data_IF_667899780895
#
_entry.id   IF_667899780895
#
_cell.length_a   1.000
_cell.length_b   1.000
_cell.length_c   1.000
_cell.angle_alpha   90.00
_cell.angle_beta   90.00
_cell.angle_gamma   90.00
#
_symmetry.space_group_name_H-M   'P 1'
#
loop_
_entity.id
_entity.type
_entity.pdbx_description
1 polymer ?
#
# COMPACT_ATOMS: atom_id res chain seq x y z
N UNK A 1 -3.35 1.10 11.95
CA UNK A 1 -4.30 1.70 10.67
C UNK A 1 -5.24 1.32 10.35
N UNK A 2 -6.06 0.86 11.67
CA UNK A 2 -7.12 0.17 11.10
C UNK A 2 -7.94 1.09 10.62
N UNK A 3 -8.57 0.56 9.11
CA UNK A 3 -10.13 1.21 8.85
C UNK A 3 -9.45 2.15 7.77
N UNK A 4 -7.54 2.56 7.95
CA UNK A 4 -7.38 3.77 6.99
C UNK A 4 -7.01 3.33 5.47
N UNK A 5 -7.68 4.35 4.22
CA UNK A 5 -7.55 3.66 3.26
C UNK A 5 -5.69 3.16 2.67
N UNK A 6 -5.90 2.57 1.38
CA UNK A 6 -5.62 1.48 0.95
C UNK A 6 -4.23 2.66 0.38
N UNK A 7 -4.77 3.43 0.15
CA UNK A 7 -3.87 4.70 -0.28
C UNK A 7 -2.78 4.91 0.98
N UNK A 8 -2.41 4.88 1.87
CA UNK A 8 -2.01 5.13 3.05
C UNK A 8 -0.97 3.66 3.32
N UNK A 9 -1.24 2.97 3.17
CA UNK A 9 -0.39 2.05 3.40
C UNK A 9 0.33 2.22 2.20
N UNK A 10 0.08 1.57 0.62
CA UNK A 10 0.93 1.89 -0.54
C UNK A 10 1.81 3.02 -0.18
N UNK A 11 1.42 4.25 0.27
CA UNK A 11 2.15 5.56 0.83
C UNK A 11 3.54 5.10 1.69
N UNK A 12 2.79 4.50 3.03
CA UNK A 12 3.78 3.69 4.15
C UNK A 12 5.31 3.11 3.28
N UNK A 13 4.43 2.01 2.22
CA UNK A 13 5.38 1.02 1.78
C UNK A 13 6.65 1.62 0.90
N UNK A 14 5.88 2.79 -0.17
CA UNK A 14 6.75 3.56 -0.76
C UNK A 14 7.71 4.23 -0.03
N UNK A 15 7.48 5.45 0.65
CA UNK A 15 8.35 6.51 1.76
C UNK A 15 9.60 5.07 2.23
N UNK A 16 9.26 4.30 2.51
CA UNK A 16 10.22 2.92 3.48
C UNK A 16 10.67 1.71 2.12
N UNK A 17 10.20 2.29 0.74
CA UNK A 17 10.73 1.05 -0.18
C UNK A 17 12.10 0.39 -0.16
N UNK A 18 12.55 -0.07 0.87
CA UNK A 18 13.83 -1.15 0.27
C UNK A 18 14.01 -2.13 1.73
N UNK A 19 14.85 -3.30 1.30
CA UNK A 19 14.62 -4.51 2.38
C UNK A 19 15.25 -4.09 3.97
N UNK A 20 16.11 -2.80 3.60
CA UNK A 20 16.57 -2.13 5.01
C UNK A 20 15.92 -1.59 5.77
N UNK A 21 15.13 -0.42 5.03
CA UNK A 21 13.94 -0.30 6.07
C UNK A 21 12.58 -0.60 6.28
N UNK A 22 11.96 -1.89 5.78
CA UNK A 22 10.64 -2.68 5.63
C UNK A 22 11.05 -3.47 6.04
N UNK A 23 12.06 -4.29 6.72
CA UNK A 23 12.92 -5.22 7.35
C UNK A 23 12.26 -4.86 9.19
N UNK A 24 12.53 -3.53 9.43
CA UNK A 24 12.45 -2.64 10.83
C UNK A 24 11.02 -2.17 10.98
N UNK A 25 9.92 -2.49 10.38
CA UNK A 25 8.77 -2.21 10.37
C UNK A 25 7.80 -3.48 10.39
N UNK A 26 6.97 -3.01 11.48
CA UNK A 26 5.55 -3.66 11.57
C UNK A 26 4.99 -2.97 11.70
N UNK A 27 3.72 -3.17 10.65
CA UNK A 27 1.94 -2.61 10.80
C UNK A 27 1.12 -3.65 11.50
N UNK A 28 0.66 -2.96 12.07
CA UNK A 28 -0.85 -3.49 12.56
C UNK A 28 -2.41 -2.54 11.62
N UNK A 29 -2.69 -3.66 11.06
CA UNK A 29 -3.86 -2.62 9.59
C UNK A 29 -4.98 -3.81 9.48
N UNK A 30 -5.63 -3.33 8.23
CA UNK A 30 -6.11 -4.02 7.58
C UNK A 30 -5.44 -5.54 6.83
N UNK A 31 -6.24 -6.49 6.51
CA UNK A 31 -5.48 -7.52 5.75
C UNK A 31 -5.32 -6.85 4.42
N UNK A 32 -3.67 -7.40 3.78
CA UNK A 32 -3.31 -6.98 2.89
C UNK A 32 -3.67 -7.72 1.70
N UNK A 33 -3.91 -9.53 2.58
CA UNK A 33 -4.11 -10.66 1.59
C UNK A 33 -5.77 -10.08 1.46
N UNK A 34 -7.04 -9.81 2.01
CA UNK A 34 -7.95 -8.91 2.43
C UNK A 34 -8.07 -8.23 1.24
N UNK A 35 -6.98 -7.23 1.54
CA UNK A 35 -7.24 -5.86 0.15
C UNK A 35 -6.79 -6.37 -1.53
N UNK A 36 -6.09 -7.89 -1.48
CA UNK A 36 -5.52 -8.09 -3.02
C UNK A 36 -7.09 -8.82 -3.08
N UNK A 37 -7.99 -9.81 -2.23
CA UNK A 37 -8.56 -10.20 -2.32
C UNK A 37 -10.13 -9.60 -3.17
N UNK A 38 -10.49 -8.44 -2.45
CA UNK A 38 -11.52 -7.62 -2.67
C UNK A 38 -11.25 -6.13 -3.30
N UNK A 39 -10.00 -6.17 -3.64
CA UNK A 39 -9.84 -5.16 -4.86
C UNK A 39 -9.73 -5.90 -6.38
N UNK A 40 -9.98 -5.45 -7.40
CA UNK A 40 -9.80 -5.85 -9.17
C UNK A 40 -8.68 -5.63 -9.10
N UNK A 41 -7.73 -6.72 -9.50
CA UNK A 41 -6.44 -6.61 -10.09
C UNK A 41 -5.59 -5.63 -10.34
N UNK A 42 -6.32 -5.77 -11.83
CA UNK A 42 -6.20 -3.90 -12.15
C UNK A 42 -6.07 -3.11 -11.91
N UNK A 43 -6.98 -2.73 -10.23
CA UNK A 43 -6.98 -1.46 -9.71
C UNK A 43 -6.00 -1.48 -8.69
N UNK A 44 -5.11 -3.18 -8.00
CA UNK A 44 -4.87 -3.02 -7.08
C UNK A 44 -2.80 -2.49 -7.62
N UNK A 45 -3.04 -3.06 -8.82
CA UNK A 45 -1.61 -3.34 -9.72
C UNK A 45 -1.16 -2.06 -10.17
N UNK A 46 -1.89 -1.07 -10.43
CA UNK A 46 -2.33 0.39 -10.97
C UNK A 46 -1.95 1.47 -10.01
N UNK A 47 -3.10 1.71 -8.83
CA UNK A 47 -3.16 2.59 -8.24
C UNK A 47 -2.26 2.11 -6.80
N UNK A 48 -2.13 1.21 -6.37
CA UNK A 48 -1.98 0.25 -5.23
C UNK A 48 -0.36 -0.45 -5.39
N UNK A 49 0.20 -0.49 -6.31
CA UNK A 49 1.31 -1.03 -6.84
C UNK A 49 2.41 -1.61 -5.40
N UNK A 50 2.35 -0.41 -4.73
CA UNK A 50 3.75 -0.97 -3.43
C UNK A 50 3.07 -2.37 -2.98
N UNK A 51 1.32 -2.08 -2.65
CA UNK A 51 0.86 -3.56 -1.73
C UNK A 51 1.03 -4.63 -2.55
N UNK A 52 0.54 -4.34 -3.91
CA UNK A 52 0.80 -5.63 -4.86
C UNK A 52 2.23 -6.42 -4.85
N UNK A 53 3.18 -5.03 -4.72
CA UNK A 53 4.86 -6.10 -4.56
C UNK A 53 5.04 -6.43 -3.73
N UNK A 54 4.36 -6.46 -2.47
CA UNK A 54 5.10 -6.68 -1.21
C UNK A 54 4.48 -7.68 -1.14
N UNK A 55 3.09 -7.95 -1.64
CA UNK A 55 2.27 -9.51 -0.99
C UNK A 55 3.13 -10.78 -0.56
N UNK A 56 4.47 -11.15 -1.49
CA UNK A 56 4.92 -12.28 -1.55
C UNK A 56 6.42 -11.97 -0.25
N UNK A 57 6.57 -10.87 -0.11
CA UNK A 57 8.00 -10.14 0.35
C UNK A 57 7.57 -9.97 2.06
N UNK A 58 5.85 -10.49 2.19
CA UNK A 58 5.72 -10.05 3.96
C UNK A 58 4.95 -11.40 4.78
N UNK A 59 5.29 -11.46 5.62
CA UNK A 59 3.96 -12.45 6.67
C UNK A 59 3.34 -11.69 7.23
N UNK A 60 1.90 -12.03 7.22
CA UNK A 60 0.62 -11.82 7.67
C UNK A 60 0.08 -12.59 8.78
N UNK A 61 -0.86 -12.22 9.91
CA UNK A 61 -1.11 -12.69 10.94
C UNK A 61 -2.51 -12.46 11.14
N UNK A 62 -3.70 -12.75 11.16
CA UNK A 62 -5.03 -11.99 11.27
C UNK A 62 -5.44 -11.62 12.67
N UNK A 63 -5.60 -11.17 13.17
CA UNK A 63 -5.89 -11.19 14.80
C UNK A 63 -7.53 -12.23 15.38
N UNK A 64 -7.46 -12.55 15.98
CA UNK A 64 -8.66 -13.17 16.74
C UNK A 64 -10.01 -12.38 16.77
N UNK A 65 -10.84 -13.06 15.77
CA UNK A 65 -12.21 -12.19 15.88
C UNK A 65 -12.92 -12.34 16.95
N UNK A 66 -13.39 -11.15 17.17
CA UNK A 66 -14.56 -11.34 18.44
C UNK A 66 -15.74 -12.03 17.87
N UNK A 67 -16.51 -12.83 18.55
CA UNK A 67 -17.86 -13.46 18.08
C UNK A 67 -19.14 -12.24 18.72
N UNK A 68 -18.78 -11.11 19.14
CA UNK A 68 -19.61 -9.77 19.65
C UNK A 68 -19.57 -8.37 18.59
N UNK A 69 -18.73 -8.58 17.75
CA UNK A 69 -18.42 -7.43 16.66
C UNK A 69 -17.65 -7.87 15.31
N UNK A 70 -18.11 -8.94 14.76
CA UNK A 70 -18.74 -9.31 13.84
C UNK A 70 -17.97 -8.66 12.19
N UNK A 71 -18.49 -7.54 12.49
CA UNK A 71 -18.81 -6.43 11.27
C UNK A 71 -17.85 -4.84 11.51
N UNK A 72 -17.06 -4.74 12.61
CA UNK A 72 -16.04 -4.33 12.94
C UNK A 72 -14.69 -4.79 13.23
N UNK A 73 -13.81 -3.82 13.01
CA UNK A 73 -12.06 -4.69 13.03
C UNK A 73 -11.98 -5.82 12.61
N UNK A 74 -12.93 -7.09 11.51
CA UNK A 74 -12.49 -8.10 11.56
C UNK A 74 -11.23 -8.15 10.70
N UNK A 75 -11.15 -7.13 9.51
CA UNK A 75 -10.03 -7.07 8.69
C UNK A 75 -8.71 -7.06 9.54
N UNK A 76 -8.69 -6.96 10.98
CA UNK A 76 -7.50 -6.48 11.44
C UNK A 76 -6.12 -7.24 11.35
N UNK A 77 -4.94 -7.30 10.80
CA UNK A 77 -4.20 -8.05 10.70
C UNK A 77 -2.62 -7.38 11.62
N UNK A 78 -1.42 -8.07 11.73
CA UNK A 78 0.13 -7.88 11.92
C UNK A 78 0.61 -8.25 10.76
N UNK A 79 1.26 -7.42 9.81
CA UNK A 79 2.23 -7.17 8.88
C UNK A 79 3.66 -7.23 9.58
N UNK A 80 4.62 -8.01 9.01
CA UNK A 80 6.09 -7.70 9.09
C UNK A 80 6.74 -8.30 7.82
N UNK A 81 8.16 -7.77 7.97
CA UNK A 81 9.08 -7.89 7.02
C UNK A 81 10.32 -9.00 6.67
N UNK A 82 9.79 -10.40 6.79
CA UNK A 82 11.35 -10.87 7.13
C UNK A 82 12.20 -10.66 6.32
N UNK A 83 13.43 -10.52 6.33
CA UNK A 83 14.70 -9.98 5.62
C UNK A 83 14.75 -11.03 4.69
N UNK A 84 14.57 -12.65 4.59
CA UNK A 84 14.63 -13.23 3.79
C UNK A 84 13.48 -13.71 2.94
N UNK A 85 12.15 -13.03 2.97
CA UNK A 85 11.24 -12.75 2.55
C UNK A 85 11.47 -11.96 1.02
N UNK A 86 12.13 -10.84 1.91
CA UNK A 86 12.45 -9.61 0.86
C UNK A 86 13.30 -9.53 0.17
N UNK A 87 14.75 -10.58 0.34
CA UNK A 87 15.84 -11.46 -0.57
C UNK A 87 15.13 -12.22 -1.80
N UNK A 88 14.03 -12.65 -1.74
CA UNK A 88 13.64 -13.51 -2.15
C UNK A 88 12.62 -12.60 -3.45
N UNK A 89 12.26 -11.32 -3.27
CA UNK A 89 11.72 -10.92 -4.20
C UNK A 89 12.94 -10.41 -5.42
N UNK A 90 12.23 -9.89 -6.52
CA UNK A 90 13.20 -9.98 -8.23
C UNK A 90 13.68 -8.50 -7.53
N UNK A 91 14.71 -7.60 -8.22
CA UNK A 91 15.54 -6.53 -8.52
C UNK A 91 15.19 -5.79 -9.01
N UNK A 92 14.29 -5.58 -9.97
CA UNK A 92 12.96 -4.85 -10.12
C UNK A 92 11.61 -4.17 -9.24
N UNK A 93 11.43 -5.49 -8.36
CA UNK A 93 10.78 -4.90 -7.28
C UNK A 93 11.32 -3.40 -6.63
N UNK A 94 12.55 -3.67 -6.25
CA UNK A 94 13.38 -2.66 -5.51
C UNK A 94 13.70 -1.42 -6.07
N UNK A 95 14.05 -1.75 -7.94
CA UNK A 95 14.30 -0.63 -8.89
C UNK A 95 12.60 0.26 -9.19
N UNK A 96 11.37 -0.06 -8.46
CA UNK A 96 10.41 0.56 -8.94
C UNK A 96 10.11 1.78 -7.77
N UNK A 97 10.45 2.68 -8.11
CA UNK A 97 10.46 3.58 -6.80
C UNK A 97 9.35 5.10 -7.28
N UNK A 98 8.63 4.74 -8.00
CA UNK A 98 7.87 5.77 -8.91
C UNK A 98 6.54 6.21 -8.24
N UNK A 99 6.43 7.43 -7.54
CA UNK A 99 5.66 8.22 -6.10
C UNK A 99 4.24 7.06 -6.67
N UNK A 100 3.60 6.61 -5.73
CA UNK A 100 1.80 6.75 -6.12
C UNK A 100 1.25 7.65 -6.79
N UNK A 101 0.69 7.71 -7.89
CA UNK A 101 -0.17 8.59 -8.79
C UNK A 101 -1.70 8.10 -8.62
N UNK A 102 -2.27 8.32 -7.78
CA UNK A 102 -3.72 8.31 -7.81
C UNK A 102 -5.05 8.67 -8.83
N UNK A 103 -4.22 8.95 -9.73
CA UNK A 103 -5.17 9.83 -10.91
C UNK A 103 -6.63 8.81 -10.95
N UNK A 104 -7.73 9.62 -10.63
CA UNK A 104 -8.97 8.57 -11.04
C UNK A 104 -9.47 7.37 -10.17
N UNK A 105 -8.65 7.53 -9.02
CA UNK A 105 -9.56 7.38 -7.63
C UNK A 105 -10.51 7.94 -7.24
N UNK A 106 -11.78 7.38 -7.10
CA UNK A 106 -12.88 8.54 -6.97
C UNK A 106 -12.86 8.54 -5.36
N UNK A 107 -12.60 7.72 -4.51
CA UNK A 107 -12.48 7.29 -2.69
C UNK A 107 -11.11 6.94 -2.39
N UNK A 108 -10.53 8.42 -2.66
CA UNK A 108 -9.11 8.76 -1.90
C UNK A 108 -8.90 9.06 -0.66
N UNK A 109 -9.17 8.36 0.85
CA UNK A 109 -9.26 8.54 1.68
C UNK A 109 -7.38 9.16 2.41
N UNK A 110 -7.24 10.16 1.52
CA UNK A 110 -5.99 10.99 1.72
C UNK A 110 -5.81 12.14 1.57
N UNK A 111 -5.42 13.41 2.43
CA UNK A 111 -5.25 14.70 1.63
C UNK A 111 -4.04 14.82 0.81
N UNK A 112 -4.04 15.57 -0.38
CA UNK A 112 -2.74 15.62 -1.22
C UNK A 112 -2.93 17.07 -0.92
N UNK A 113 -1.00 17.84 -1.28
CA UNK A 113 -1.20 19.21 -1.12
C UNK A 113 -2.19 19.39 -2.86
N UNK A 114 -2.38 19.96 -3.31
CA UNK A 114 -2.87 20.85 -4.84
C UNK A 114 -1.31 21.30 -5.35
N UNK A 115 -1.66 20.41 -6.57
CA UNK A 115 -0.57 20.42 -7.78
C UNK A 115 -1.19 22.13 -8.00
N UNK A 116 -0.18 22.98 -8.22
CA UNK A 116 -1.19 24.10 -8.93
C UNK A 116 -0.47 23.48 -10.61
N UNK A 117 -1.72 24.37 -11.52
CA UNK A 117 -1.49 23.57 -12.63
C UNK A 117 -0.18 24.16 -12.93
N UNK A 118 0.93 23.30 -13.67
CA UNK A 118 1.91 23.79 -14.71
C UNK A 118 1.81 24.86 -15.22
N UNK A 119 2.13 25.67 -15.05
CA UNK A 119 1.74 26.76 -16.52
C UNK A 119 2.72 26.55 -17.22
N UNK A 120 1.97 25.44 -18.65
CA UNK A 120 2.38 25.21 -19.80
C UNK A 120 1.97 26.82 -20.44
N UNK A 121 3.10 27.70 -20.85
CA UNK A 121 3.49 28.37 -21.76
C UNK A 121 1.85 28.69 -22.47
N UNK A 122 1.54 29.65 -22.59
CA UNK A 122 0.52 30.45 -23.08
C UNK A 122 1.85 31.79 -24.02
N UNK A 123 2.81 31.34 -24.05
CA UNK A 123 3.36 32.27 -25.25
C UNK A 123 3.67 31.92 -27.13
N UNK A 124 2.47 31.38 -27.18
CA UNK A 124 2.90 31.43 -28.83
C UNK A 124 1.65 31.60 -29.85
N UNK A 125 1.49 33.47 -30.21
CA UNK A 125 1.07 34.15 -30.87
C UNK A 125 -0.26 33.74 -31.53
#
# INVERSE_FOLDING_TARGET
MLHCGTALYNNLLWSNWSVDALSKMVIIGNSFKGLEERLLTRILQRNYAYVAKILKGLEEHEFPQTPRYTDIFNDTSVHWFPVHKLKQLSTDTWAFREEPDYQGCEDLEIIRNKTAPSAVDSDLL
#
